data_IF_747719176068
#
_entry.id   IF_747719176068
#
_cell.length_a   1.000
_cell.length_b   1.000
_cell.length_c   1.000
_cell.angle_alpha   90.00
_cell.angle_beta   90.00
_cell.angle_gamma   90.00
#
_symmetry.space_group_name_H-M   'P 1'
#
loop_
_entity.id
_entity.type
_entity.pdbx_description
1 polymer ?
#
# COMPACT_ATOMS: atom_id res chain seq x y z
N UNK A 1 -37.04 17.59 20.08
CA UNK A 1 -35.86 17.70 19.98
C UNK A 1 -34.62 18.07 18.51
N UNK A 2 -34.32 18.58 18.25
CA UNK A 2 -33.80 19.08 16.63
C UNK A 2 -32.15 17.61 17.20
N UNK A 3 -32.73 16.71 15.95
CA UNK A 3 -31.62 15.68 16.29
C UNK A 3 -30.28 15.60 16.34
N UNK A 4 -29.29 15.57 17.17
CA UNK A 4 -27.73 16.05 16.87
C UNK A 4 -27.03 15.78 15.85
N UNK A 5 -26.09 16.87 15.35
CA UNK A 5 -25.41 16.98 14.55
C UNK A 5 -24.48 15.14 13.97
N UNK A 6 -24.25 14.47 12.86
CA UNK A 6 -23.47 13.31 13.10
C UNK A 6 -22.43 13.51 12.26
N UNK A 7 -21.11 12.94 13.27
CA UNK A 7 -19.49 13.10 12.17
C UNK A 7 -19.45 11.45 12.32
N UNK A 8 -18.84 11.08 11.39
CA UNK A 8 -18.07 9.96 11.17
C UNK A 8 -16.42 10.07 11.34
N UNK A 9 -15.63 9.75 12.35
CA UNK A 9 -14.34 9.94 12.62
C UNK A 9 -13.80 8.46 12.27
N UNK A 10 -12.64 8.32 11.23
CA UNK A 10 -11.78 7.22 10.95
C UNK A 10 -10.99 7.63 12.15
N UNK A 11 -11.44 6.29 12.78
CA UNK A 11 -10.86 6.12 14.03
C UNK A 11 -10.13 5.12 14.67
N UNK A 12 -8.61 4.86 14.83
CA UNK A 12 -7.92 3.87 14.78
C UNK A 12 -7.49 3.25 16.74
N UNK A 13 -8.27 4.09 17.34
CA UNK A 13 -8.06 3.91 18.92
C UNK A 13 -6.75 3.87 19.34
N UNK A 14 -5.86 5.03 18.94
CA UNK A 14 -4.72 5.29 19.21
C UNK A 14 -5.13 6.97 20.27
N UNK A 15 -4.26 7.57 20.38
CA UNK A 15 -4.36 8.58 21.33
C UNK A 15 -4.85 9.86 20.46
N UNK A 16 -4.31 10.10 19.25
CA UNK A 16 -4.35 11.46 18.64
C UNK A 16 -5.95 11.18 17.95
N UNK A 17 -6.63 10.43 17.58
CA UNK A 17 -7.74 9.76 17.19
C UNK A 17 -8.95 10.21 18.50
N UNK A 18 -8.83 9.32 19.45
CA UNK A 18 -9.36 9.60 20.57
C UNK A 18 -8.88 10.63 21.54
N UNK A 19 -7.91 12.02 21.14
CA UNK A 19 -8.49 13.33 21.53
C UNK A 19 -9.37 13.92 20.11
N UNK A 20 -8.67 13.63 19.34
CA UNK A 20 -9.79 14.12 18.11
C UNK A 20 -11.53 14.25 17.99
N UNK A 21 -11.81 12.84 18.75
CA UNK A 21 -13.01 12.09 19.27
C UNK A 21 -13.59 13.64 19.95
N UNK A 22 -13.00 13.47 21.17
CA UNK A 22 -13.71 13.97 22.33
C UNK A 22 -13.31 15.35 22.03
N UNK A 23 -12.82 15.86 21.12
CA UNK A 23 -12.47 17.15 20.43
C UNK A 23 -13.70 17.97 20.18
N UNK A 24 -14.14 16.81 18.98
CA UNK A 24 -15.52 16.99 18.03
C UNK A 24 -16.47 16.69 18.73
N UNK A 25 -16.66 16.04 19.62
CA UNK A 25 -17.88 16.16 20.75
C UNK A 25 -18.34 17.46 21.84
N UNK A 26 -16.92 18.33 22.06
CA UNK A 26 -17.08 19.65 22.43
C UNK A 26 -17.41 20.79 21.91
N UNK A 27 -16.48 20.90 20.33
CA UNK A 27 -16.48 21.77 19.41
C UNK A 27 -17.44 21.71 18.23
N UNK A 28 -18.14 21.17 18.47
CA UNK A 28 -19.50 20.76 17.29
C UNK A 28 -21.30 20.09 17.68
N UNK A 29 -21.18 20.01 19.19
CA UNK A 29 -22.24 19.65 19.67
C UNK A 29 -22.68 18.34 18.97
N UNK A 30 -21.61 17.15 18.37
CA UNK A 30 -22.25 16.16 17.33
C UNK A 30 -22.46 15.05 18.13
N UNK A 31 -22.96 14.01 17.72
CA UNK A 31 -22.77 12.19 17.79
C UNK A 31 -21.61 11.92 16.94
N UNK A 32 -20.52 11.51 17.52
CA UNK A 32 -19.47 10.87 16.78
C UNK A 32 -19.30 9.69 16.62
N UNK A 33 -19.18 9.01 15.33
CA UNK A 33 -19.80 7.60 15.15
C UNK A 33 -18.17 7.33 14.74
N UNK A 34 -17.77 6.65 15.36
CA UNK A 34 -15.90 5.86 14.99
C UNK A 34 -16.30 5.09 13.86
N UNK A 35 -15.12 5.14 13.03
CA UNK A 35 -15.41 4.23 11.89
C UNK A 35 -13.49 3.66 11.80
N UNK A 36 -13.59 2.44 11.96
CA UNK A 36 -12.69 1.73 11.77
C UNK A 36 -12.36 0.54 10.75
N UNK A 37 -11.02 0.72 9.93
CA UNK A 37 -11.09 0.12 8.49
C UNK A 37 -9.80 -0.85 8.95
N UNK A 38 -10.26 -2.08 9.21
CA UNK A 38 -9.34 -3.32 9.51
C UNK A 38 -8.92 -3.68 8.01
N UNK A 39 -7.70 -3.01 7.63
CA UNK A 39 -6.85 -3.39 6.68
C UNK A 39 -5.44 -4.11 6.43
N UNK A 40 -5.55 -4.80 7.86
CA UNK A 40 -4.54 -5.73 8.08
C UNK A 40 -3.64 -5.63 8.89
N UNK A 41 -3.72 -4.10 9.43
CA UNK A 41 -2.83 -3.34 10.52
C UNK A 41 -3.50 -4.45 11.83
N UNK A 42 -2.70 -4.43 12.92
CA UNK A 42 -2.59 -5.38 13.87
C UNK A 42 -3.79 -4.71 14.75
N UNK A 43 -5.11 -5.44 15.38
CA UNK A 43 -6.14 -4.43 15.67
C UNK A 43 -6.86 -5.42 16.81
N UNK A 44 -6.29 -4.33 17.97
CA UNK A 44 -7.30 -5.23 19.13
C UNK A 44 -8.70 -4.36 18.97
N UNK A 45 -9.45 -5.11 18.46
CA UNK A 45 -10.95 -4.84 18.11
C UNK A 45 -11.30 -4.13 19.82
N UNK A 46 -11.82 -5.20 20.53
CA UNK A 46 -11.80 -5.29 22.07
C UNK A 46 -11.22 -3.56 22.77
N UNK A 47 -10.02 -3.28 22.24
CA UNK A 47 -9.36 -2.40 22.93
C UNK A 47 -10.14 -1.35 22.17
N UNK A 48 -10.07 -0.84 20.95
CA UNK A 48 -10.85 0.01 19.95
C UNK A 48 -12.24 0.39 20.68
N UNK A 49 -13.26 -0.77 20.80
CA UNK A 49 -14.32 -0.21 21.27
C UNK A 49 -14.23 0.05 23.09
N UNK A 50 -13.85 -0.47 23.60
CA UNK A 50 -13.58 0.16 24.89
C UNK A 50 -13.13 1.50 25.39
N UNK A 51 -12.21 1.95 24.42
CA UNK A 51 -11.96 3.11 24.26
C UNK A 51 -12.86 3.89 23.94
N UNK A 52 -13.42 3.63 22.93
CA UNK A 52 -14.22 4.39 22.25
C UNK A 52 -16.05 4.70 22.98
N UNK A 53 -16.14 3.77 23.76
CA UNK A 53 -17.31 3.78 24.47
C UNK A 53 -16.88 4.20 26.04
N UNK A 54 -15.86 4.29 26.73
CA UNK A 54 -15.32 4.96 27.64
C UNK A 54 -15.52 6.67 27.31
N UNK A 55 -15.20 7.33 26.00
CA UNK A 55 -15.96 8.86 25.40
C UNK A 55 -16.89 8.73 25.11
N UNK A 56 -17.51 8.19 25.20
CA UNK A 56 -19.29 8.28 24.95
C UNK A 56 -19.86 7.41 23.41
N UNK A 57 -19.17 7.09 22.68
CA UNK A 57 -19.72 6.67 21.71
C UNK A 57 -20.66 5.52 21.51
N UNK A 58 -21.40 5.68 20.65
CA UNK A 58 -22.83 4.86 21.05
C UNK A 58 -22.80 4.02 19.65
N UNK A 59 -22.20 4.33 18.61
CA UNK A 59 -21.86 3.69 17.22
C UNK A 59 -20.29 3.74 16.92
N UNK A 60 -20.16 1.84 16.78
CA UNK A 60 -18.88 2.06 16.58
C UNK A 60 -19.13 1.10 15.51
N UNK A 61 -18.10 1.22 14.09
CA UNK A 61 -17.92 0.36 13.32
C UNK A 61 -16.32 -0.46 12.84
N UNK A 62 -16.50 -1.25 13.36
CA UNK A 62 -14.52 -2.02 12.37
C UNK A 62 -15.55 -3.07 11.64
N UNK A 63 -14.89 -2.74 10.28
CA UNK A 63 -14.82 -3.21 9.04
C UNK A 63 -13.96 -4.33 8.49
N UNK A 64 -13.63 -5.33 8.23
CA UNK A 64 -13.15 -6.03 7.65
C UNK A 64 -12.56 -6.03 6.17
N UNK A 65 -11.74 -5.24 5.85
CA UNK A 65 -11.52 -5.18 4.23
C UNK A 65 -10.28 -5.54 3.79
N UNK A 66 -9.51 -6.42 4.29
CA UNK A 66 -8.16 -7.38 4.17
C UNK A 66 -8.06 -7.82 2.59
N UNK A 67 -9.47 -8.69 2.20
CA UNK A 67 -9.56 -9.53 0.67
C UNK A 67 -9.58 -8.01 -0.37
N UNK A 68 -10.40 -7.06 0.13
CA UNK A 68 -11.20 -5.92 -0.80
C UNK A 68 -9.82 -5.27 -1.12
N UNK A 69 -9.11 -4.95 0.35
CA UNK A 69 -7.62 -4.06 -0.09
C UNK A 69 -6.73 -4.87 -0.81
N UNK A 70 -6.34 -6.39 -0.96
CA UNK A 70 -5.98 -6.50 -1.39
C UNK A 70 -6.17 -6.60 -3.08
N UNK A 71 -7.33 -7.24 -3.35
CA UNK A 71 -7.92 -7.62 -4.77
C UNK A 71 -7.88 -5.86 -5.31
N UNK A 72 -8.58 -5.31 -4.77
CA UNK A 72 -8.83 -3.74 -5.51
C UNK A 72 -8.09 -3.15 -5.51
N UNK A 73 -6.76 -2.87 -4.82
CA UNK A 73 -6.02 -1.88 -4.59
C UNK A 73 -4.71 -2.31 -4.91
N UNK A 74 -4.00 -3.76 -4.21
CA UNK A 74 -2.54 -4.29 -4.12
C UNK A 74 -2.48 -4.59 -5.70
N UNK A 75 -3.83 -5.82 -5.89
CA UNK A 75 -3.30 -6.31 -7.05
C UNK A 75 -3.20 -5.42 -8.83
N UNK A 76 -4.11 -4.35 -8.46
CA UNK A 76 -4.35 -3.77 -9.46
C UNK A 76 -2.56 -2.39 -9.78
N UNK A 77 -2.18 -2.18 -9.02
CA UNK A 77 -1.05 -1.91 -8.75
C UNK A 77 0.23 -2.60 -8.82
N UNK A 78 0.26 -4.14 -8.18
CA UNK A 78 1.15 -5.16 -8.86
C UNK A 78 1.12 -5.25 -10.45
N UNK A 79 0.29 -5.19 -11.19
CA UNK A 79 0.05 -5.40 -12.30
C UNK A 79 0.47 -3.84 -12.76
N UNK A 80 0.91 -3.28 -12.82
CA UNK A 80 0.93 -2.10 -12.99
C UNK A 80 2.68 -1.48 -13.07
N UNK A 81 3.17 -2.40 -11.74
CA UNK A 81 4.52 -2.46 -11.30
C UNK A 81 4.93 -0.73 -10.53
N UNK A 82 3.56 -0.47 -10.13
CA UNK A 82 4.08 0.74 -9.63
C UNK A 82 5.02 0.76 -8.44
N UNK A 83 6.02 1.89 -8.31
CA UNK A 83 6.99 2.06 -7.80
C UNK A 83 7.15 3.67 -7.87
N UNK A 84 7.06 4.18 -6.90
CA UNK A 84 7.88 5.38 -6.72
C UNK A 84 8.87 6.20 -6.54
N UNK A 85 9.15 6.92 -7.28
CA UNK A 85 11.11 7.24 -6.90
C UNK A 85 11.95 5.99 -6.86
N UNK A 86 11.75 4.35 -7.82
CA UNK A 86 12.22 3.67 -7.91
C UNK A 86 12.63 2.92 -7.13
N UNK A 87 11.84 3.21 -5.50
CA UNK A 87 11.87 2.05 -4.22
C UNK A 87 11.00 1.56 -3.58
N UNK A 88 9.63 2.74 -3.42
CA UNK A 88 8.58 2.93 -2.55
C UNK A 88 7.44 2.03 -3.48
N UNK A 89 6.78 1.37 -3.11
CA UNK A 89 5.81 0.20 -3.44
C UNK A 89 4.69 0.60 -2.45
N UNK A 90 4.30 2.37 -2.70
CA UNK A 90 3.02 2.88 -2.04
C UNK A 90 2.28 2.55 -1.34
N UNK A 91 2.66 1.43 -0.40
CA UNK A 91 1.46 0.20 0.66
C UNK A 91 0.63 1.61 1.57
N UNK A 92 1.09 3.30 2.08
CA UNK A 92 0.29 3.57 2.78
C UNK A 92 -0.56 4.41 1.76
N UNK A 93 -0.33 4.73 0.59
CA UNK A 93 -0.89 5.30 -0.41
C UNK A 93 -2.46 4.97 -0.86
N UNK A 94 -2.37 3.18 -0.94
CA UNK A 94 -2.91 2.88 -1.41
C UNK A 94 -4.27 2.47 -0.18
N UNK A 95 -3.69 2.67 0.81
CA UNK A 95 -4.73 2.37 1.90
C UNK A 95 -5.94 3.19 1.87
N UNK A 96 -5.64 4.32 2.33
CA UNK A 96 -6.34 5.57 2.42
C UNK A 96 -7.43 5.51 1.44
N UNK A 97 -7.29 6.11 -0.09
CA UNK A 97 -8.70 5.74 -0.41
C UNK A 97 -9.67 4.84 -0.62
N UNK A 98 -9.59 3.33 -0.10
CA UNK A 98 -10.41 2.30 0.36
C UNK A 98 -11.04 2.93 2.19
N UNK A 99 -10.02 3.02 2.92
CA UNK A 99 -11.01 3.82 4.20
C UNK A 99 -11.84 4.95 4.01
N UNK A 100 -11.25 5.44 3.20
CA UNK A 100 -12.26 7.31 2.77
C UNK A 100 -13.26 7.03 1.67
N UNK A 101 -13.37 5.58 0.41
CA UNK A 101 -14.66 5.58 0.22
C UNK A 101 -15.48 4.73 1.38
N UNK A 102 -15.02 3.73 2.39
CA UNK A 102 -16.11 3.36 3.03
C UNK A 102 -16.42 4.10 4.68
N UNK A 103 -15.93 5.31 4.40
CA UNK A 103 -16.16 6.19 5.94
C UNK A 103 -17.67 7.02 5.22
N UNK A 104 -17.02 7.42 4.18
CA UNK A 104 -18.19 8.07 3.00
C UNK A 104 -19.71 7.24 3.11
N UNK A 105 -19.57 5.94 2.63
CA UNK A 105 -20.42 5.14 2.99
C UNK A 105 -20.85 4.76 4.18
N UNK A 106 -20.06 5.17 5.52
CA UNK A 106 -20.52 4.91 6.71
C UNK A 106 -21.65 6.45 7.44
N UNK A 107 -20.68 7.37 6.37
CA UNK A 107 -21.47 8.66 6.43
C UNK A 107 -22.96 9.00 5.94
N UNK A 108 -22.97 8.21 4.74
CA UNK A 108 -24.25 8.00 4.08
C UNK A 108 -25.37 7.56 4.66
N UNK A 109 -25.19 6.08 5.26
CA UNK A 109 -25.63 5.21 5.94
C UNK A 109 -26.23 6.22 7.74
N UNK A 110 -25.90 6.87 8.33
CA UNK A 110 -25.96 7.40 9.42
C UNK A 110 -26.45 8.88 9.30
N UNK A 111 -26.80 9.29 7.98
CA UNK A 111 -27.05 10.74 7.62
C UNK A 111 -26.24 12.17 8.16
N UNK A 112 -24.83 11.22 8.33
CA UNK A 112 -23.95 12.81 8.98
C UNK A 112 -23.45 13.54 8.07
N UNK A 113 -23.69 14.60 8.37
CA UNK A 113 -23.08 15.76 7.57
C UNK A 113 -21.95 16.21 7.95
N UNK A 114 -20.94 15.35 8.35
CA UNK A 114 -19.31 15.20 8.24
C UNK A 114 -18.70 14.34 8.91
N UNK A 115 -17.14 14.17 7.75
CA UNK A 115 -16.46 13.12 8.48
C UNK A 115 -14.88 13.34 8.81
N UNK A 116 -14.34 13.22 9.46
CA UNK A 116 -13.18 13.49 10.16
C UNK A 116 -11.83 12.54 10.35
N UNK A 117 -10.60 12.84 10.03
CA UNK A 117 -9.88 11.71 9.83
C UNK A 117 -8.42 12.58 10.53
N UNK A 118 -7.44 11.73 11.14
CA UNK A 118 -6.54 12.23 12.15
C UNK A 118 -4.99 12.62 11.34
N UNK A 119 -5.07 12.45 10.27
CA UNK A 119 -4.09 12.99 9.41
C UNK A 119 -3.22 14.54 9.56
N UNK A 120 -1.74 14.84 10.03
CA UNK A 120 -1.53 15.89 10.83
C UNK A 120 -1.48 16.99 8.85
N UNK A 121 -1.13 18.02 9.20
CA UNK A 121 -0.91 18.57 8.41
C UNK A 121 0.41 18.72 7.72
N UNK A 122 0.96 18.08 8.06
CA UNK A 122 2.68 17.87 6.93
C UNK A 122 2.39 16.18 6.49
N UNK A 123 1.46 16.03 6.58
CA UNK A 123 1.49 14.58 5.16
C UNK A 123 1.11 14.30 4.29
N UNK A 124 0.68 13.17 3.60
CA UNK A 124 0.57 13.41 2.69
C UNK A 124 -0.99 12.89 2.71
N UNK A 125 -1.28 12.24 3.70
CA UNK A 125 -2.63 11.42 4.24
C UNK A 125 -3.43 12.22 4.19
N UNK A 126 -3.57 13.45 4.68
CA UNK A 126 -4.95 14.43 4.17
C UNK A 126 -5.16 14.59 2.85
N UNK A 127 -3.99 15.02 2.18
CA UNK A 127 -4.69 14.79 0.42
C UNK A 127 -5.25 13.64 0.42
N UNK A 128 -4.93 12.07 0.30
CA UNK A 128 -5.24 10.63 -0.17
C UNK A 128 -6.96 10.88 0.50
N UNK A 129 -7.22 11.25 1.92
CA UNK A 129 -8.37 10.71 2.62
C UNK A 129 -9.11 11.96 1.60
N UNK A 130 -8.87 13.01 1.89
CA UNK A 130 -9.62 14.36 1.20
C UNK A 130 -10.14 14.36 0.16
N UNK A 131 -9.45 13.85 -1.19
CA UNK A 131 -9.54 13.36 -2.21
C UNK A 131 -10.31 11.98 -2.51
N UNK A 132 -10.18 11.23 -1.95
CA UNK A 132 -11.21 9.96 -1.75
C UNK A 132 -12.62 10.67 -0.84
N UNK A 133 -12.96 11.63 -0.09
CA UNK A 133 -14.23 12.49 0.45
C UNK A 133 -14.28 13.01 -0.71
N UNK A 134 -14.09 13.79 -1.79
CA UNK A 134 -14.60 14.92 -2.54
C UNK A 134 -15.34 13.69 -3.86
N UNK A 135 -14.66 13.03 -3.89
CA UNK A 135 -14.94 11.58 -4.83
C UNK A 135 -16.32 10.88 -4.81
N UNK A 136 -16.24 10.56 -3.59
CA UNK A 136 -17.44 9.88 -2.90
C UNK A 136 -18.86 10.31 -2.39
N UNK A 137 -18.53 11.47 -1.97
CA UNK A 137 -19.10 12.43 -1.25
C UNK A 137 -19.14 13.95 -0.96
N UNK A 138 -19.18 15.01 -2.04
CA UNK A 138 -18.64 16.10 -2.71
C UNK A 138 -19.30 17.18 -1.84
N UNK A 139 -20.43 16.77 -1.03
CA UNK A 139 -21.17 17.65 -0.32
C UNK A 139 -21.19 17.57 1.28
N UNK A 140 -20.42 16.59 1.34
CA UNK A 140 -20.15 16.47 2.64
C UNK A 140 -19.28 16.57 3.57
N UNK A 141 -19.35 17.57 4.91
CA UNK A 141 -18.21 18.50 5.17
C UNK A 141 -16.70 17.46 5.66
N UNK A 142 -15.64 18.30 5.42
CA UNK A 142 -14.51 17.48 5.65
C UNK A 142 -13.59 18.52 7.17
N UNK A 143 -14.18 17.92 8.54
CA UNK A 143 -13.44 18.37 9.64
C UNK A 143 -11.78 17.68 9.67
N UNK A 144 -10.74 18.31 10.09
CA UNK A 144 -9.10 18.17 9.65
C UNK A 144 -9.06 18.84 11.34
N UNK A 145 -9.02 17.92 12.30
CA UNK A 145 -9.03 18.79 13.13
C UNK A 145 -7.31 19.09 13.78
N UNK A 146 -6.09 18.74 13.23
CA UNK A 146 -5.05 19.11 12.84
C UNK A 146 -4.86 20.76 12.30
N UNK A 147 -5.69 21.16 11.25
CA UNK A 147 -5.45 22.56 10.67
C UNK A 147 -5.87 23.42 11.58
N UNK A 148 -7.14 23.10 12.15
CA UNK A 148 -8.34 24.35 12.90
C UNK A 148 -7.82 24.31 13.95
N UNK A 149 -7.26 23.02 14.97
CA UNK A 149 -7.66 23.08 16.52
C UNK A 149 -6.30 23.90 16.85
N UNK A 150 -6.29 24.46 18.18
CA UNK A 150 -5.12 25.22 18.99
C UNK A 150 -4.07 24.38 19.61
N UNK A 151 -4.31 22.67 19.43
CA UNK A 151 -3.62 21.94 19.91
C UNK A 151 -1.73 21.93 18.91
N UNK A 152 -1.29 22.91 19.29
CA UNK A 152 -0.28 22.81 18.57
C UNK A 152 1.39 21.74 19.00
N UNK A 153 0.80 21.35 20.23
CA UNK A 153 2.30 20.80 20.39
C UNK A 153 1.76 19.01 20.83
N UNK A 154 2.82 18.49 20.81
CA UNK A 154 2.82 17.00 21.64
C UNK A 154 2.29 17.23 22.92
N UNK A 155 2.98 18.35 23.74
CA UNK A 155 2.68 18.65 25.15
C UNK A 155 1.32 19.13 25.20
N UNK A 156 0.82 20.03 24.64
CA UNK A 156 -0.90 20.17 24.60
C UNK A 156 -1.52 18.86 24.09
N UNK A 157 -1.17 18.04 23.62
CA UNK A 157 -2.56 16.82 22.94
C UNK A 157 -2.11 16.35 24.46
N UNK A 158 -1.22 15.66 25.19
CA UNK A 158 -0.92 15.03 26.72
C UNK A 158 -1.83 15.74 27.92
N UNK A 159 -1.49 17.19 27.63
CA UNK A 159 -2.17 18.00 28.81
C UNK A 159 -3.58 17.91 28.62
N UNK A 160 -4.09 18.06 27.17
CA UNK A 160 -5.65 17.91 26.35
C UNK A 160 -6.34 16.37 27.07
N UNK A 161 -5.60 15.39 26.67
CA UNK A 161 -5.62 13.89 27.48
C UNK A 161 -5.97 13.74 28.65
N UNK A 162 -5.00 14.38 29.73
CA UNK A 162 -4.95 13.96 30.84
C UNK A 162 -6.22 14.60 31.34
N UNK A 163 -6.66 15.64 31.09
CA UNK A 163 -7.68 16.87 31.67
C UNK A 163 -9.06 15.87 31.03
N UNK A 164 -9.05 15.14 30.27
CA UNK A 164 -10.37 14.33 29.33
C UNK A 164 -10.12 12.93 29.53
N UNK A 165 -9.32 12.07 30.44
CA UNK A 165 -9.33 10.68 30.95
C UNK A 165 -9.17 10.03 29.81
N UNK A 166 -8.48 10.15 28.89
CA UNK A 166 -7.60 9.54 28.01
C UNK A 166 -6.56 9.14 27.82
N UNK A 167 -6.12 7.22 27.74
CA UNK A 167 -5.49 6.58 27.77
C UNK A 167 -4.00 7.19 27.15
N UNK A 168 -3.06 7.79 27.29
CA UNK A 168 -1.79 7.98 26.77
C UNK A 168 -0.55 6.39 26.53
N UNK A 169 -0.74 6.37 25.78
CA UNK A 169 0.28 5.01 25.36
C UNK A 169 1.99 5.59 25.68
N UNK A 170 2.46 4.84 26.23
CA UNK A 170 3.90 5.56 26.39
C UNK A 170 4.72 4.43 25.93
N UNK A 171 6.04 4.21 25.02
CA UNK A 171 7.16 3.15 24.78
C UNK A 171 7.53 2.76 26.13
N UNK A 172 8.72 1.49 26.33
CA UNK A 172 9.47 1.16 27.15
C UNK A 172 10.29 2.57 28.40
N UNK A 173 10.58 3.75 27.58
CA UNK A 173 11.22 4.90 27.94
C UNK A 173 10.09 5.99 28.39
N UNK A 174 8.76 5.79 28.12
CA UNK A 174 8.34 7.02 28.37
C UNK A 174 7.87 7.70 27.48
N UNK A 175 8.94 7.63 26.27
CA UNK A 175 9.05 8.82 25.23
C UNK A 175 7.99 8.56 23.98
N UNK A 176 7.55 9.65 23.17
CA UNK A 176 6.74 9.71 22.39
C UNK A 176 7.22 8.12 21.27
N UNK A 177 5.78 7.35 21.28
CA UNK A 177 6.27 6.46 19.91
C UNK A 177 7.04 7.12 18.77
N UNK A 178 7.96 5.99 17.79
CA UNK A 178 7.65 6.65 16.53
C UNK A 178 6.23 6.79 15.83
N UNK A 179 6.70 7.44 14.81
CA UNK A 179 5.03 7.44 13.42
C UNK A 179 4.98 6.08 12.69
N UNK A 180 4.16 4.88 13.09
CA UNK A 180 3.91 3.62 12.82
C UNK A 180 2.63 4.32 11.79
N UNK A 181 2.76 3.64 10.27
CA UNK A 181 1.60 3.24 9.63
C UNK A 181 1.99 1.93 9.19
N UNK A 182 0.28 1.06 9.37
CA UNK A 182 0.99 -0.37 9.28
C UNK A 182 -0.69 -0.94 8.34
N UNK A 183 -0.26 -1.56 7.64
CA UNK A 183 -1.38 -2.49 6.75
C UNK A 183 -1.01 -3.51 6.09
N UNK A 184 -2.10 -4.62 5.53
CA UNK A 184 -1.43 -6.23 5.64
C UNK A 184 -0.39 -6.18 4.70
N UNK A 185 -0.21 -4.91 3.41
CA UNK A 185 0.98 -4.94 2.30
C UNK A 185 1.87 -4.58 2.92
N UNK A 186 1.88 -3.49 3.82
CA UNK A 186 3.43 -2.35 3.92
C UNK A 186 3.30 -2.13 5.31
N UNK A 187 4.15 -1.89 5.99
CA UNK A 187 4.63 -0.90 7.21
C UNK A 187 5.71 0.17 7.35
N UNK A 188 5.41 1.38 7.82
CA UNK A 188 6.25 2.05 7.63
C UNK A 188 6.70 2.98 8.92
N UNK A 189 7.64 3.24 8.94
CA UNK A 189 8.10 3.82 10.59
C UNK A 189 8.99 5.35 10.15
N UNK A 190 8.53 6.13 10.51
CA UNK A 190 9.32 7.40 10.83
C UNK A 190 9.48 8.09 12.04
N UNK A 191 10.05 9.17 11.80
CA UNK A 191 10.27 10.16 13.26
C UNK A 191 11.80 9.83 14.09
N UNK A 192 11.82 10.62 15.05
CA UNK A 192 13.17 10.15 15.75
C UNK A 192 14.21 10.00 15.45
N UNK A 193 14.82 9.19 15.56
CA UNK A 193 16.37 9.06 15.09
C UNK A 193 16.47 9.36 13.55
N UNK A 194 15.34 8.65 13.05
CA UNK A 194 15.41 8.97 11.30
C UNK A 194 15.55 10.31 11.04
N UNK A 195 15.16 11.26 11.62
CA UNK A 195 14.53 12.77 11.08
C UNK A 195 16.43 12.80 10.48
N UNK A 196 16.82 12.67 10.62
CA UNK A 196 18.61 12.70 10.86
C UNK A 196 19.00 11.77 9.65
N UNK A 197 19.44 12.42 8.48
CA UNK A 197 19.60 10.87 7.76
C UNK A 197 20.95 10.32 7.54
N UNK A 198 21.81 11.11 8.19
CA UNK A 198 23.01 10.60 9.12
C UNK A 198 23.60 9.19 9.96
N UNK A 199 22.14 9.15 10.82
CA UNK A 199 21.58 7.77 11.62
C UNK A 199 21.59 6.76 10.82
N UNK A 200 22.30 5.51 11.39
CA UNK A 200 21.60 4.71 10.49
C UNK A 200 19.89 4.00 11.32
N UNK A 201 18.85 3.38 10.59
CA UNK A 201 17.66 2.67 11.25
C UNK A 201 18.31 1.56 11.66
N UNK A 202 18.07 1.92 13.37
CA UNK A 202 18.23 0.83 14.16
C UNK A 202 17.21 -0.64 13.93
N UNK A 203 17.58 -1.13 14.31
CA UNK A 203 17.14 -2.46 13.70
C UNK A 203 15.96 -3.28 14.38
N UNK A 204 15.50 -2.54 15.56
CA UNK A 204 14.29 -2.50 16.35
C UNK A 204 12.77 -1.96 15.26
N UNK A 205 13.27 -0.96 14.60
CA UNK A 205 11.82 -0.65 13.92
C UNK A 205 11.46 -1.14 12.63
N UNK A 206 12.33 -2.27 12.43
CA UNK A 206 11.58 -3.55 11.28
C UNK A 206 11.30 -4.75 12.42
N UNK A 207 9.97 -4.19 12.34
CA UNK A 207 8.82 -5.31 12.79
C UNK A 207 8.49 -6.57 11.83
N UNK A 208 8.27 -6.49 10.85
CA UNK A 208 8.22 -7.53 9.78
C UNK A 208 9.00 -8.58 8.91
N UNK A 209 10.15 -7.95 9.29
CA UNK A 209 11.55 -8.59 8.55
C UNK A 209 12.41 -9.34 9.67
N UNK A 210 12.99 -9.99 9.94
CA UNK A 210 14.40 -10.25 9.45
C UNK A 210 15.74 -9.81 9.15
N UNK A 211 16.90 -9.20 10.10
CA UNK A 211 17.74 -8.87 9.16
C UNK A 211 18.20 -10.13 8.09
N UNK A 212 19.10 -9.44 7.17
CA UNK A 212 19.28 -10.46 6.41
C UNK A 212 20.23 -11.06 6.83
N UNK A 213 21.36 -10.95 7.66
CA UNK A 213 22.51 -11.99 8.71
C UNK A 213 21.76 -12.87 9.74
N UNK A 214 20.33 -12.17 10.21
CA UNK A 214 19.61 -13.11 10.73
C UNK A 214 18.78 -14.51 10.27
N UNK A 215 18.64 -13.94 9.16
CA UNK A 215 17.85 -15.20 8.34
C UNK A 215 18.34 -16.51 8.20
N UNK A 216 17.01 -17.13 7.86
CA UNK A 216 17.78 -18.89 8.20
C UNK A 216 18.83 -19.02 7.17
N UNK A 217 20.02 -19.67 7.15
CA UNK A 217 21.01 -20.49 6.24
C UNK A 217 20.41 -21.16 5.62
N UNK A 218 19.24 -22.05 5.37
CA UNK A 218 18.63 -22.82 4.87
C UNK A 218 17.67 -21.80 3.87
N UNK A 219 18.16 -22.29 2.36
CA UNK A 219 16.93 -21.38 1.54
C UNK A 219 15.52 -21.68 1.51
N UNK A 220 14.56 -20.89 1.30
CA UNK A 220 12.92 -20.83 1.22
C UNK A 220 12.50 -21.19 -0.45
N UNK A 221 11.68 -21.76 -0.30
CA UNK A 221 11.44 -21.79 -1.97
C UNK A 221 9.59 -21.41 -1.94
N UNK A 222 9.13 -21.04 -2.74
CA UNK A 222 7.99 -20.49 -2.98
C UNK A 222 7.39 -20.48 -4.37
N UNK A 223 6.15 -20.91 -4.96
CA UNK A 223 5.37 -21.00 -5.72
C UNK A 223 4.71 -19.84 -5.97
N UNK A 224 4.31 -19.24 -6.43
CA UNK A 224 3.32 -18.07 -7.03
C UNK A 224 2.66 -18.30 -8.53
N UNK A 225 1.16 -18.57 -8.61
CA UNK A 225 0.60 -18.99 -9.50
C UNK A 225 -0.75 -18.09 -9.57
N UNK A 226 -0.78 -17.26 -11.32
CA UNK A 226 -1.37 -16.54 -11.67
C UNK A 226 -2.33 -16.81 -12.64
N UNK A 227 -3.36 -16.06 -12.45
CA UNK A 227 -4.56 -16.21 -13.51
C UNK A 227 -5.08 -14.43 -13.92
N UNK A 228 -5.38 -14.34 -14.92
CA UNK A 228 -5.70 -12.76 -15.73
C UNK A 228 -4.74 -12.14 -14.53
N UNK A 229 -3.41 -12.02 -14.62
CA UNK A 229 -2.59 -10.99 -13.81
C UNK A 229 -2.32 -11.10 -12.47
N UNK A 230 -3.20 -11.65 -12.04
CA UNK A 230 -3.68 -11.58 -10.18
C UNK A 230 -2.99 -13.19 -9.72
N UNK A 231 -1.88 -12.96 -8.88
CA UNK A 231 -1.83 -13.94 -8.01
C UNK A 231 -2.85 -14.56 -7.40
N UNK A 232 -2.97 -16.03 -7.66
CA UNK A 232 -4.25 -16.88 -6.90
C UNK A 232 -3.69 -17.75 -6.15
N UNK A 233 -2.58 -18.35 -6.26
CA UNK A 233 -2.10 -19.66 -5.43
C UNK A 233 -0.84 -19.29 -4.61
N UNK A 234 -0.19 -20.01 -3.98
CA UNK A 234 1.15 -20.62 -2.98
C UNK A 234 1.24 -21.52 -3.08
N UNK A 235 2.39 -22.04 -3.11
CA UNK A 235 2.49 -23.64 -3.21
C UNK A 235 1.72 -24.68 -4.16
N UNK A 236 0.78 -24.00 -4.93
CA UNK A 236 -0.29 -24.84 -5.44
C UNK A 236 -1.68 -24.72 -4.46
N UNK A 237 -1.40 -23.59 -3.20
CA UNK A 237 -2.86 -24.15 -2.50
C UNK A 237 -3.58 -22.50 -3.24
N UNK A 238 -4.67 -22.73 -3.24
CA UNK A 238 -5.75 -21.14 -3.53
C UNK A 238 -5.90 -20.86 -2.63
N UNK A 239 -5.92 -19.51 -2.31
CA UNK A 239 -6.08 -18.87 -1.13
C UNK A 239 -7.00 -17.47 -1.66
N UNK A 240 -7.56 -16.75 -0.30
CA UNK A 240 -7.85 -15.25 -0.70
C UNK A 240 -7.08 -14.49 -0.74
N UNK A 241 -7.26 -13.48 -1.21
CA UNK A 241 -6.42 -12.56 -1.64
C UNK A 241 -5.95 -11.87 -0.48
N UNK A 242 -6.48 -11.33 1.00
CA UNK A 242 -5.57 -11.50 2.44
C UNK A 242 -4.76 -12.42 2.79
N UNK A 243 -5.02 -13.98 2.47
CA UNK A 243 -4.15 -14.93 2.64
C UNK A 243 -3.30 -15.19 2.47
N UNK A 244 -3.02 -14.95 0.83
CA UNK A 244 -2.59 -15.01 0.39
C UNK A 244 -1.04 -14.07 0.24
N UNK A 245 -1.47 -13.07 0.46
CA UNK A 245 -0.55 -12.06 0.91
C UNK A 245 -0.04 -12.01 1.97
N UNK A 246 -0.49 -12.30 3.32
CA UNK A 246 0.16 -12.43 4.88
C UNK A 246 1.11 -13.77 4.67
N UNK A 247 0.46 -14.80 3.73
CA UNK A 247 1.14 -15.90 4.02
C UNK A 247 2.61 -15.77 3.02
N UNK A 248 2.74 -15.26 1.87
CA UNK A 248 3.53 -14.12 1.36
C UNK A 248 4.82 -12.91 2.26
N UNK A 249 4.43 -12.57 3.20
CA UNK A 249 4.35 -11.72 4.40
C UNK A 249 5.26 -12.40 5.11
N UNK A 250 4.98 -13.46 5.70
CA UNK A 250 5.53 -14.29 6.52
C UNK A 250 7.08 -15.25 6.11
N UNK A 251 6.70 -15.98 4.94
CA UNK A 251 8.15 -16.40 4.06
C UNK A 251 8.97 -15.49 3.70
N UNK A 252 8.31 -14.21 3.04
CA UNK A 252 9.47 -13.30 3.20
C UNK A 252 10.25 -12.71 3.72
N UNK A 253 9.69 -11.91 4.51
CA UNK A 253 9.82 -11.47 6.34
C UNK A 253 11.05 -12.36 7.23
N UNK A 254 10.72 -13.80 7.23
CA UNK A 254 11.67 -14.51 7.95
C UNK A 254 12.97 -14.45 6.92
N UNK A 255 12.89 -14.60 5.61
CA UNK A 255 14.37 -14.42 4.92
C UNK A 255 14.71 -12.78 4.80
N UNK A 256 14.14 -11.88 5.67
CA UNK A 256 15.09 -10.93 5.29
C UNK A 256 14.99 -9.92 4.04
N UNK A 257 13.27 -10.11 3.37
CA UNK A 257 13.32 -9.33 2.53
C UNK A 257 12.04 -8.43 2.35
N UNK A 258 12.31 -7.30 1.83
CA UNK A 258 11.13 -6.27 1.50
C UNK A 258 11.47 -5.16 2.68
N UNK A 259 12.78 -5.08 2.94
CA UNK A 259 13.62 -3.58 3.23
C UNK A 259 13.43 -2.49 2.37
N UNK A 260 12.98 -1.55 3.09
CA UNK A 260 13.78 0.15 2.19
C UNK A 260 13.77 1.10 3.18
N UNK A 261 15.10 1.73 3.14
CA UNK A 261 15.37 2.93 3.88
C UNK A 261 15.38 4.67 3.22
N UNK A 262 14.33 5.26 2.74
CA UNK A 262 14.01 5.88 1.69
C UNK A 262 13.80 7.93 2.25
N UNK A 263 14.72 8.43 1.77
CA UNK A 263 14.19 9.61 1.85
C UNK A 263 13.32 9.96 0.48
N UNK A 264 11.83 10.49 1.07
CA UNK A 264 11.54 10.48 -0.38
C UNK A 264 10.94 11.95 -0.36
N UNK A 265 10.30 12.50 -1.66
CA UNK A 265 9.51 13.55 -1.90
C UNK A 265 7.91 14.08 -1.64
N UNK A 266 7.81 13.85 -0.54
CA UNK A 266 6.52 14.33 -0.49
C UNK A 266 5.67 15.14 -1.71
N UNK A 267 3.98 14.91 -1.71
CA UNK A 267 3.23 15.50 -2.35
C UNK A 267 3.01 16.91 -1.95
N UNK A 268 3.02 17.32 -0.81
CA UNK A 268 3.31 18.76 -0.30
C UNK A 268 4.10 19.43 -0.19
N UNK A 269 5.72 19.10 -0.93
CA UNK A 269 7.04 19.73 -1.29
C UNK A 269 7.71 19.68 -0.40
N UNK A 270 7.78 18.64 0.60
CA UNK A 270 8.92 18.65 1.65
C UNK A 270 9.34 16.81 1.31
N UNK A 271 10.81 16.34 1.80
CA UNK A 271 11.06 15.74 1.99
C UNK A 271 11.08 15.20 3.20
N UNK A 272 11.01 13.62 3.45
CA UNK A 272 10.58 12.96 4.72
C UNK A 272 11.49 11.73 4.34
N UNK A 273 12.33 11.13 5.46
CA UNK A 273 12.59 9.88 5.53
C UNK A 273 12.05 9.18 6.33
N UNK A 274 12.18 7.06 5.74
CA UNK A 274 11.31 6.68 6.51
C UNK A 274 11.75 5.33 6.34
N UNK A 275 11.61 4.27 6.91
CA UNK A 275 11.99 2.55 6.92
C UNK A 275 10.55 2.27 6.73
N UNK A 276 10.77 1.33 5.47
CA UNK A 276 9.32 0.97 5.22
C UNK A 276 9.54 -0.85 4.59
N UNK A 277 8.56 -1.27 5.07
CA UNK A 277 8.96 -2.94 4.96
C UNK A 277 7.47 -3.80 4.09
N UNK A 278 7.92 -4.40 2.90
CA UNK A 278 6.94 -4.87 2.49
C UNK A 278 7.42 -6.02 1.90
N UNK A 279 7.55 -6.90 2.50
CA UNK A 279 7.93 -8.44 2.45
C UNK A 279 7.04 -9.25 0.82
N UNK A 280 6.02 -9.65 1.35
CA UNK A 280 4.99 -10.05 0.25
C UNK A 280 5.19 -9.28 -0.93
N UNK A 281 4.92 -7.86 -0.73
CA UNK A 281 4.89 -7.20 -1.62
C UNK A 281 6.19 -7.06 -3.07
N UNK A 282 7.12 -7.26 -2.62
CA UNK A 282 8.36 -7.38 -3.27
C UNK A 282 8.30 -8.82 -3.84
N UNK A 283 8.04 -9.52 -2.95
CA UNK A 283 8.01 -11.16 -3.35
C UNK A 283 7.05 -11.12 -5.02
N UNK A 284 5.78 -9.71 -4.68
CA UNK A 284 4.65 -10.34 -5.70
C UNK A 284 5.33 -9.80 -6.78
N UNK A 285 6.03 -8.46 -7.06
CA UNK A 285 6.67 -7.19 -7.77
C UNK A 285 7.86 -8.28 -8.78
N UNK A 286 8.44 -8.92 -7.72
CA UNK A 286 9.61 -9.84 -9.07
C UNK A 286 8.69 -10.71 -9.26
N UNK A 287 8.06 -11.61 -8.56
CA UNK A 287 6.95 -12.77 -9.54
C UNK A 287 6.27 -12.48 -11.13
N UNK A 288 5.51 -11.45 -10.52
CA UNK A 288 4.57 -10.74 -11.65
C UNK A 288 5.40 -10.52 -12.74
N UNK A 289 6.02 -9.83 -12.49
CA UNK A 289 7.36 -9.56 -13.68
C UNK A 289 8.10 -10.33 -14.48
N UNK A 290 8.24 -11.38 -13.45
CA UNK A 290 9.05 -12.80 -14.14
C UNK A 290 8.04 -13.63 -15.48
N UNK A 291 6.52 -13.38 -14.72
CA UNK A 291 5.63 -13.85 -15.68
C UNK A 291 5.22 -13.58 -16.94
N UNK A 292 5.15 -11.86 -16.19
CA UNK A 292 5.24 -11.53 -17.69
C UNK A 292 5.46 -11.26 -18.93
N UNK A 293 7.25 -11.55 -18.30
CA UNK A 293 8.44 -11.61 -19.51
C UNK A 293 8.36 -12.80 -20.12
N UNK A 294 7.15 -13.76 -20.02
CA UNK A 294 6.83 -15.06 -20.82
C UNK A 294 5.74 -15.07 -21.50
N UNK A 295 5.16 -14.62 -20.79
CA UNK A 295 3.34 -14.37 -21.55
C UNK A 295 3.10 -12.96 -22.60
N UNK A 296 3.83 -11.70 -22.23
CA UNK A 296 3.54 -10.50 -22.67
C UNK A 296 4.43 -10.05 -23.90
N UNK A 297 3.80 -9.60 -25.24
CA UNK A 297 4.56 -9.03 -26.01
C UNK A 297 5.54 -8.20 -25.84
N UNK A 298 6.60 -7.81 -26.43
CA UNK A 298 7.90 -6.50 -26.21
C UNK A 298 6.81 -5.45 -26.23
N UNK A 299 6.14 -4.59 -27.10
CA UNK A 299 5.12 -3.42 -27.06
C UNK A 299 4.23 -3.28 -25.71
N UNK A 300 3.82 -4.17 -25.59
CA UNK A 300 2.99 -4.02 -24.48
C UNK A 300 3.68 -4.22 -22.86
N UNK A 301 4.88 -4.98 -22.70
CA UNK A 301 5.66 -4.62 -22.04
C UNK A 301 6.42 -3.33 -21.92
N UNK A 302 7.09 -2.77 -23.26
CA UNK A 302 7.64 -1.28 -23.09
C UNK A 302 6.45 -0.26 -22.73
N UNK A 303 5.39 -0.35 -22.90
CA UNK A 303 4.15 0.29 -22.88
C UNK A 303 4.14 0.69 -21.07
N UNK A 304 4.28 -0.53 -21.06
CA UNK A 304 3.59 -0.53 -19.07
C UNK A 304 4.59 0.16 -18.60
N UNK A 305 6.41 -0.10 -19.25
CA UNK A 305 7.21 0.35 -18.30
C UNK A 305 7.03 1.86 -18.62
N UNK A 306 6.61 2.55 -20.23
CA UNK A 306 6.59 3.83 -19.76
C UNK A 306 5.54 4.65 -18.66
N UNK A 307 4.74 3.93 -18.72
CA UNK A 307 3.35 4.60 -18.00
C UNK A 307 3.77 4.36 -16.39
N UNK A 308 4.75 3.46 -15.89
CA UNK A 308 4.83 2.93 -14.43
C UNK A 308 4.89 4.32 -13.63
N UNK A 309 5.49 5.29 -14.01
CA UNK A 309 6.29 6.51 -13.23
C UNK A 309 5.17 7.42 -12.83
N UNK A 310 4.49 7.54 -14.11
CA UNK A 310 3.13 8.70 -14.25
C UNK A 310 2.15 7.71 -13.12
N UNK A 311 1.60 6.53 -13.37
CA UNK A 311 0.80 5.52 -12.68
C UNK A 311 1.44 5.70 -11.73
N UNK A 312 2.22 5.23 -11.01
CA UNK A 312 3.06 5.17 -9.48
C UNK A 312 2.63 6.67 -8.99
N UNK A 313 3.30 8.22 -9.32
CA UNK A 313 2.75 9.36 -9.25
C UNK A 313 1.22 9.55 -8.75
N UNK A 314 0.68 9.50 -9.66
CA UNK A 314 -1.32 9.55 -9.29
C UNK A 314 -1.53 8.84 -8.36
N UNK A 315 -1.18 7.37 -7.71
CA UNK A 315 -1.07 6.58 -6.44
C UNK A 315 -0.38 7.56 -5.73
N UNK A 316 0.71 8.06 -5.42
CA UNK A 316 1.55 8.39 -4.21
C UNK A 316 0.65 9.88 -4.01
N UNK A 317 0.21 10.55 -5.12
CA UNK A 317 -0.32 11.97 -4.78
C UNK A 317 -1.66 12.29 -4.19
N UNK A 318 -2.45 10.64 -4.45
CA UNK A 318 -3.92 10.42 -3.49
C UNK A 318 -4.79 10.33 -4.78
N UNK A 319 -4.15 10.28 -6.14
CA UNK A 319 -5.40 10.67 -7.51
C UNK A 319 -6.06 9.05 -7.61
N UNK A 320 -6.11 8.18 -6.64
CA UNK A 320 -6.35 6.60 -7.16
C UNK A 320 -7.90 6.91 -7.59
N UNK A 321 -8.59 7.35 -7.22
CA UNK A 321 -9.76 7.94 -8.53
C UNK A 321 -10.14 8.78 -9.60
N UNK A 322 -8.78 9.32 -9.78
CA UNK A 322 -8.89 10.48 -10.90
C UNK A 322 -8.81 9.33 -12.28
N UNK A 323 -9.98 9.85 -13.52
CA UNK A 323 -9.61 10.14 -14.43
C UNK A 323 -8.22 9.56 -15.40
N UNK A 324 -7.16 10.25 -15.11
CA UNK A 324 -5.90 9.64 -15.12
C UNK A 324 -5.63 8.55 -14.97
N UNK A 325 -5.81 8.63 -13.79
CA UNK A 325 -5.01 6.94 -13.22
C UNK A 325 -5.98 5.48 -13.51
N UNK A 326 -7.37 5.44 -13.81
CA UNK A 326 -8.25 5.23 -14.89
C UNK A 326 -7.89 4.95 -15.49
N UNK A 327 -7.27 5.83 -16.81
CA UNK A 327 -7.06 5.84 -17.94
C UNK A 327 -5.31 4.84 -18.43
N UNK A 328 -4.78 4.83 -17.21
CA UNK A 328 -3.23 4.52 -17.38
C UNK A 328 -3.61 2.98 -16.81
N UNK A 329 -4.42 2.55 -15.79
CA UNK A 329 -4.88 0.92 -15.85
C UNK A 329 -5.48 0.51 -16.63
N UNK A 330 -6.31 1.17 -17.74
CA UNK A 330 -6.73 0.44 -18.90
C UNK A 330 -5.60 0.10 -19.45
N UNK A 331 -4.82 0.65 -19.75
CA UNK A 331 -3.25 0.51 -20.78
C UNK A 331 -2.53 -0.79 -19.35
N UNK A 332 -2.48 -0.87 -18.46
CA UNK A 332 -2.00 -1.80 -17.28
C UNK A 332 -2.71 -2.91 -17.71
N UNK A 333 -4.20 -2.97 -17.96
CA UNK A 333 -4.58 -4.19 -17.72
C UNK A 333 -4.77 -4.79 -19.08
N UNK A 334 -4.72 -4.56 -20.45
CA UNK A 334 -4.40 -4.37 -22.02
C UNK A 334 -4.77 -5.82 -21.69
N UNK A 335 -3.97 -6.42 -21.57
CA UNK A 335 -3.47 -8.29 -22.14
C UNK A 335 -3.40 -8.60 -20.69
N UNK A 336 -4.11 -8.36 -19.85
CA UNK A 336 -3.79 -9.29 -18.69
C UNK A 336 -4.37 -10.42 -18.65
N UNK A 337 -5.27 -10.28 -19.34
CA UNK A 337 -6.01 -12.02 -19.48
C UNK A 337 -5.06 -13.34 -20.25
N UNK A 338 -3.66 -12.87 -20.63
CA UNK A 338 -2.61 -13.36 -21.37
C UNK A 338 -1.87 -14.17 -20.21
N UNK A 339 -1.48 -13.19 -19.09
CA UNK A 339 -0.92 -13.41 -17.78
C UNK A 339 -1.28 -14.54 -16.75
N UNK A 340 -0.74 -15.82 -17.20
CA UNK A 340 -1.62 -16.71 -16.49
C UNK A 340 -0.24 -17.60 -16.56
N UNK A 341 -0.29 -18.93 -15.29
CA UNK A 341 0.91 -19.17 -15.14
C UNK A 341 1.74 -19.34 -13.64
N UNK A 342 2.87 -19.46 -13.63
CA UNK A 342 3.31 -19.41 -12.05
C UNK A 342 4.89 -19.73 -12.13
N UNK A 343 5.55 -18.94 -10.87
CA UNK A 343 6.78 -18.77 -10.80
C UNK A 343 7.61 -19.76 -9.82
N UNK A 344 8.81 -20.03 -9.77
CA UNK A 344 9.37 -20.34 -8.77
C UNK A 344 10.41 -19.35 -8.20
N UNK A 345 9.98 -19.48 -6.96
CA UNK A 345 11.41 -18.12 -6.02
C UNK A 345 12.26 -19.00 -5.37
N UNK A 346 13.53 -18.72 -5.39
CA UNK A 346 14.20 -19.02 -3.62
C UNK A 346 14.27 -17.48 -3.57
N UNK A 347 14.22 -17.75 -1.98
CA UNK A 347 14.28 -16.75 -1.12
C UNK A 347 15.61 -17.21 0.15
N UNK A 348 16.66 -16.57 0.06
CA UNK A 348 17.75 -16.50 0.79
C UNK A 348 18.48 -14.78 1.29
N UNK A 349 18.65 -14.81 2.33
CA UNK A 349 19.07 -13.62 2.88
C UNK A 349 19.00 -12.39 2.37
N UNK A 350 17.83 -11.89 2.07
CA UNK A 350 17.30 -10.65 1.85
C UNK A 350 17.05 -10.55 0.41
N UNK A 351 18.00 -12.00 -0.55
CA UNK A 351 17.48 -12.27 -1.95
C UNK A 351 16.28 -13.05 -2.13
N UNK A 352 16.45 -12.58 -3.29
CA UNK A 352 14.85 -13.16 -4.18
C UNK A 352 15.70 -13.54 -5.36
N UNK A 353 15.70 -15.17 -5.77
CA UNK A 353 15.91 -15.54 -7.13
C UNK A 353 15.20 -16.54 -7.77
N UNK A 354 14.89 -15.85 -9.23
CA UNK A 354 13.61 -16.26 -10.09
C UNK A 354 14.25 -17.46 -10.54
N UNK A 355 13.56 -18.96 -9.86
CA UNK A 355 14.14 -20.30 -10.41
C UNK A 355 13.77 -20.96 -11.67
N UNK A 356 12.38 -20.86 -11.54
CA UNK A 356 11.53 -21.15 -13.44
C UNK A 356 10.19 -20.52 -13.58
N UNK A 357 9.88 -20.15 -14.55
CA UNK A 357 8.41 -19.65 -14.81
C UNK A 357 7.92 -20.98 -15.71
N UNK A 358 6.50 -21.21 -15.51
CA UNK A 358 5.84 -22.10 -16.14
C UNK A 358 4.46 -21.03 -16.44
N UNK A 359 4.42 -21.66 -17.93
CA UNK A 359 3.18 -21.45 -18.34
C UNK A 359 2.69 -22.16 -20.31
N UNK A 360 1.40 -22.04 -20.36
CA UNK A 360 0.90 -22.80 -21.57
C UNK A 360 0.97 -21.60 -22.39
N UNK A 361 1.66 -19.97 -22.46
CA UNK A 361 1.37 -18.82 -23.73
C UNK A 361 2.11 -19.40 -24.39
N UNK A 362 2.33 -19.01 -25.81
CA UNK A 362 2.98 -18.87 -26.96
C UNK A 362 3.81 -17.77 -26.95
N UNK A 363 3.68 -16.73 -26.56
CA UNK A 363 4.63 -15.93 -26.29
C UNK A 363 6.65 -15.84 -26.28
N UNK A 364 6.91 -16.98 -25.50
CA UNK A 364 7.92 -17.72 -25.34
C UNK A 364 8.09 -18.91 -26.12
N UNK A 365 8.79 -18.81 -27.20
CA UNK A 365 9.07 -20.21 -27.85
C UNK A 365 10.42 -20.26 -27.78
N UNK A 366 10.70 -21.77 -27.35
CA UNK A 366 11.73 -22.57 -27.17
C UNK A 366 12.54 -23.00 -28.10
N UNK A 367 11.74 -23.75 -29.40
CA UNK A 367 11.89 -23.27 -30.87
C UNK A 367 12.88 -22.19 -31.08
N UNK A 368 12.20 -21.10 -31.26
CA UNK A 368 12.90 -20.05 -32.10
C UNK A 368 14.35 -19.18 -31.05
N UNK A 369 14.43 -19.95 -29.53
CA UNK A 369 15.79 -19.11 -29.10
C UNK A 369 16.90 -19.83 -29.04
N UNK A 370 16.83 -21.02 -28.87
CA UNK A 370 17.97 -22.33 -29.61
C UNK A 370 18.62 -22.08 -30.08
N UNK A 371 20.00 -22.35 -29.72
CA UNK A 371 21.20 -22.24 -30.24
C UNK A 371 21.55 -23.08 -31.05
N UNK A 372 20.60 -24.98 -31.57
CA UNK A 372 20.82 -25.44 -32.41
C UNK A 372 20.37 -25.16 -33.82
N UNK A 373 20.84 -25.62 -34.94
CA UNK A 373 20.06 -25.64 -35.96
C UNK A 373 18.85 -25.57 -35.83
N UNK A 374 17.97 -24.88 -36.79
CA UNK A 374 16.27 -24.52 -36.81
C UNK A 374 16.15 -24.12 -37.99
N UNK A 375 15.59 -24.71 -38.82
CA UNK A 375 15.09 -24.50 -40.30
C UNK A 375 14.05 -23.57 -40.42
N UNK A 376 13.56 -23.10 -38.99
CA UNK A 376 12.74 -21.53 -39.36
C UNK A 376 13.12 -20.10 -39.30
N UNK A 377 14.43 -20.49 -38.29
CA UNK A 377 15.27 -19.13 -38.74
C UNK A 377 15.84 -18.92 -39.91
N UNK A 378 15.26 -17.94 -40.59
CA UNK A 378 15.87 -17.01 -42.41
C UNK A 378 17.03 -16.71 -41.67
N UNK A 379 17.81 -16.58 -41.99
CA UNK A 379 19.35 -15.30 -41.74
C UNK A 379 19.17 -14.13 -42.18
N UNK A 380 18.61 -14.43 -43.76
CA UNK A 380 18.11 -13.22 -44.38
C UNK A 380 17.23 -12.36 -44.31
N UNK A 381 16.29 -12.76 -43.26
CA UNK A 381 15.08 -11.76 -43.10
C UNK A 381 15.58 -11.16 -41.70
N UNK A 382 17.02 -11.13 -41.27
CA UNK A 382 17.58 -10.38 -40.23
C UNK A 382 18.27 -9.14 -40.92
N UNK A 383 18.97 -9.30 -41.92
CA UNK A 383 19.66 -8.72 -42.69
C UNK A 383 19.14 -7.53 -43.48
N UNK A 384 17.17 -8.04 -43.87
CA UNK A 384 16.45 -7.32 -44.34
C UNK A 384 15.88 -6.23 -43.86
N UNK A 385 15.71 -6.77 -42.11
CA UNK A 385 15.44 -6.32 -41.00
C UNK A 385 16.13 -5.17 -40.25
N UNK A 386 17.94 -5.63 -40.61
CA UNK A 386 18.75 -4.34 -40.14
C UNK A 386 18.62 -3.39 -41.10
N UNK A 387 18.41 -3.65 -42.36
CA UNK A 387 18.60 -2.69 -43.58
C UNK A 387 17.68 -2.18 -43.20
N UNK A 388 16.41 -2.35 -43.23
CA UNK A 388 15.07 -1.35 -43.24
C UNK A 388 15.46 -0.68 -41.71
N UNK A 389 15.87 -0.46 -40.60
CA UNK A 389 16.10 0.02 -39.62
C UNK A 389 17.42 0.60 -39.70
N UNK A 390 18.34 0.61 -40.32
CA UNK A 390 19.35 1.50 -40.81
C UNK A 390 18.93 3.15 -41.52
N UNK A 391 17.71 2.92 -41.91
CA UNK A 391 17.32 4.13 -42.63
C UNK A 391 16.60 5.30 -41.27
N UNK A 392 16.34 5.03 -40.36
CA UNK A 392 15.45 5.46 -38.86
C UNK A 392 16.88 5.78 -38.22
N UNK A 393 18.42 5.61 -38.64
CA UNK A 393 19.79 6.05 -38.12
C UNK A 393 19.72 7.60 -38.72
N UNK A 394 19.43 7.91 -40.04
CA UNK A 394 19.67 8.88 -40.68
C UNK A 394 18.48 10.02 -40.55
N UNK A 395 17.31 9.75 -40.36
CA UNK A 395 16.20 10.29 -40.21
C UNK A 395 16.21 11.31 -38.65
#
# INVERSE_FOLDING_TARGET
MKSKKRIVLAYSGGLDTSIILKWLQENYDAEVICYTADVGQEIDRKKIIKNAKRLGVKNIIIEDLKDTFVKDYVFPMIRGHAIYEGVYLLGTSIARPLIAKRQIAAAKKFGAYAVSHGSTGKGNDQVRFELGYHYFGPKVKIIAPWRIWKLNSRTDLIKYAKKNNIPIPTDKKGAPPFSIDDNLYHTSTEGKVLENPKNSAPEFLFQRTVSPEKAPNKASFVTIGFKNGDPITVNGKKLSPGNLLEKLNNVAGKNGIGRVDLVENRFIGIKSRGVYETPGGTLLMSAHRAIESVTLDKETMHKKDEIMPKYAELIYNGYWYSKARFKLQKIVDLKKNKVNGSVKLKLYKGNITIMSRQTKSNAYSMKKVSFEENKTFNKSNVERFINFHKQKLRS
#
